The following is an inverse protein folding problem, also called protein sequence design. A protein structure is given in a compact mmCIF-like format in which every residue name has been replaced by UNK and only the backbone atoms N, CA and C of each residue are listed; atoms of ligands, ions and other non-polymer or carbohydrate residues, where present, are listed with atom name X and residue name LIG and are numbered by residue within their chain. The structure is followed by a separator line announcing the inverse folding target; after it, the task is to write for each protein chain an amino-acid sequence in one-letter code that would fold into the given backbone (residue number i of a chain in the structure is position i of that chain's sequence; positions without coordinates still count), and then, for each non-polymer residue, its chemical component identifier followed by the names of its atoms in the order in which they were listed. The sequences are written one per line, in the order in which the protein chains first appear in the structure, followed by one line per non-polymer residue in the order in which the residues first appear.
data_IF_039774041563
#
_entry.id   IF_039774041563
#
_cell.length_a   1.000
_cell.length_b   1.000
_cell.length_c   1.000
_cell.angle_alpha   90.00
_cell.angle_beta   90.00
_cell.angle_gamma   90.00
#
_symmetry.space_group_name_H-M   'P 1'
#
loop_
_entity.id
_entity.type
_entity.pdbx_description
1 polymer ?
#
# COMPACT_ATOMS: atom_id res chain seq x y z
N UNK A 1 54.10 -20.81 30.63
CA UNK A 1 54.15 -19.64 30.41
C UNK A 1 52.98 -18.79 29.65
N UNK A 2 52.07 -18.17 30.30
CA UNK A 2 52.08 -17.19 31.66
C UNK A 2 50.73 -16.77 31.63
N UNK A 3 49.94 -17.01 32.55
CA UNK A 3 48.78 -16.11 33.66
C UNK A 3 48.05 -14.72 32.58
N UNK A 4 46.98 -14.35 32.72
CA UNK A 4 46.38 -14.26 34.17
C UNK A 4 44.51 -14.27 34.03
N UNK A 5 44.55 -14.87 35.18
CA UNK A 5 43.42 -14.59 36.26
C UNK A 5 43.34 -13.57 36.74
N UNK A 6 41.94 -12.98 37.59
CA UNK A 6 41.58 -11.91 38.21
C UNK A 6 41.42 -10.79 37.92
N UNK A 7 39.84 -10.07 37.76
CA UNK A 7 39.17 -10.21 39.56
C UNK A 7 38.08 -9.84 39.43
N UNK A 8 36.91 -10.27 38.94
CA UNK A 8 35.77 -10.48 40.48
C UNK A 8 35.41 -9.10 40.89
N UNK A 9 34.02 -8.96 41.08
CA UNK A 9 33.31 -7.98 41.99
C UNK A 9 33.17 -6.37 41.29
N UNK A 10 32.03 -5.91 41.63
CA UNK A 10 30.84 -5.99 42.43
C UNK A 10 29.82 -6.32 41.39
N UNK A 11 28.10 -6.40 42.16
CA UNK A 11 26.87 -5.91 42.98
C UNK A 11 26.61 -4.77 42.68
N UNK A 12 25.09 -4.73 41.58
CA UNK A 12 23.76 -4.90 42.19
C UNK A 12 23.11 -3.66 41.97
N UNK A 13 22.05 -3.35 41.39
CA UNK A 13 21.03 -2.18 41.43
C UNK A 13 19.51 -2.93 40.48
N UNK A 14 18.70 -3.12 41.46
CA UNK A 14 17.62 -3.39 41.14
C UNK A 14 16.92 -2.02 40.75
N UNK A 15 15.78 -2.05 39.09
CA UNK A 15 14.55 -1.54 38.97
C UNK A 15 13.86 -1.97 38.32
N UNK A 16 12.85 -2.79 38.64
CA UNK A 16 11.52 -3.63 37.72
C UNK A 16 11.08 -2.69 37.73
N UNK A 17 10.86 -2.44 36.07
CA UNK A 17 9.79 -1.60 35.98
C UNK A 17 8.88 -2.26 34.70
N UNK A 18 7.87 -2.87 35.39
CA UNK A 18 6.49 -3.82 34.51
C UNK A 18 6.16 -3.00 33.43
N UNK A 19 6.15 -2.80 32.49
CA UNK A 19 5.51 -1.67 31.62
C UNK A 19 3.99 -2.90 31.09
N UNK A 20 2.82 -1.69 31.72
CA UNK A 20 1.71 -3.35 31.90
C UNK A 20 1.20 -2.81 29.76
N UNK A 21 0.56 -4.11 29.76
CA UNK A 21 -0.19 -4.18 28.96
C UNK A 21 -1.53 -3.36 28.84
N UNK A 22 -1.66 -2.14 27.72
CA UNK A 22 -3.09 -1.33 28.18
C UNK A 22 -3.94 -1.53 26.98
N UNK A 23 -4.67 -2.67 27.15
CA UNK A 23 -5.64 -3.41 26.53
C UNK A 23 -7.15 -3.10 27.60
N UNK A 24 -7.98 -1.53 27.03
CA UNK A 24 -8.96 -1.47 27.94
C UNK A 24 -9.80 -0.80 27.03
N UNK A 25 -10.91 -0.75 26.79
CA UNK A 25 -12.19 -1.96 27.12
C UNK A 25 -12.93 -0.75 27.79
N UNK A 26 -13.71 0.36 27.22
CA UNK A 26 -14.88 0.98 28.39
C UNK A 26 -15.02 0.94 30.11
N UNK A 27 -15.51 2.20 30.10
CA UNK A 27 -16.32 2.69 31.31
C UNK A 27 -16.18 4.06 32.22
N UNK A 28 -16.73 4.98 32.13
CA UNK A 28 -16.90 6.28 32.49
C UNK A 28 -16.85 7.10 34.00
N UNK A 29 -16.74 8.15 34.18
CA UNK A 29 -16.76 8.80 35.86
C UNK A 29 -15.69 9.36 35.86
N UNK A 30 -16.02 11.05 36.03
CA UNK A 30 -15.41 12.30 36.71
C UNK A 30 -14.44 12.63 37.10
N UNK A 31 -14.15 13.89 36.43
CA UNK A 31 -13.60 15.26 36.45
C UNK A 31 -11.78 15.36 37.53
N UNK A 32 -11.35 16.11 37.31
CA UNK A 32 -11.26 17.56 36.57
C UNK A 32 -10.10 18.17 35.88
N UNK A 33 -9.85 19.22 34.66
CA UNK A 33 -9.40 20.53 34.38
C UNK A 33 -8.19 19.92 34.06
N UNK A 34 -7.27 20.51 33.04
CA UNK A 34 -7.85 22.01 31.98
C UNK A 34 -6.28 21.47 30.87
N UNK A 35 -7.30 21.75 29.72
CA UNK A 35 -5.95 22.63 28.83
C UNK A 35 -6.67 22.42 26.95
N UNK A 36 -7.62 22.40 26.90
CA UNK A 36 -7.90 23.24 25.30
C UNK A 36 -7.34 22.92 23.70
N UNK A 37 -8.53 21.76 23.62
CA UNK A 37 -8.84 22.30 21.98
C UNK A 37 -10.01 22.03 21.50
N UNK A 38 -10.99 22.97 21.73
CA UNK A 38 -12.63 22.68 21.30
C UNK A 38 -12.30 22.62 19.76
N UNK A 39 -13.38 22.55 18.97
CA UNK A 39 -14.09 22.24 17.67
C UNK A 39 -13.83 23.56 16.73
N UNK A 40 -13.62 23.96 15.35
CA UNK A 40 -14.09 24.78 14.61
C UNK A 40 -14.80 23.66 13.31
N UNK A 41 -15.78 24.11 13.68
CA UNK A 41 -17.34 24.05 12.47
C UNK A 41 -17.70 22.66 11.92
N UNK A 42 -18.71 22.35 11.66
CA UNK A 42 -19.74 22.06 10.59
C UNK A 42 -19.92 23.28 9.58
N UNK A 43 -20.02 23.00 8.09
CA UNK A 43 -21.64 23.32 8.06
C UNK A 43 -21.74 21.65 6.95
N UNK A 44 -23.12 22.08 7.39
CA UNK A 44 -23.99 20.87 6.36
C UNK A 44 -24.52 21.87 4.96
N UNK A 45 -25.28 20.54 4.36
CA UNK A 45 -25.97 21.08 3.03
C UNK A 45 -24.22 20.54 1.86
N UNK A 46 -24.65 19.89 0.78
CA UNK A 46 -26.30 19.54 0.13
C UNK A 46 -25.66 18.02 0.21
N UNK A 47 -27.50 17.34 0.31
CA UNK A 47 -28.39 16.24 0.22
C UNK A 47 -28.47 16.24 -1.58
N UNK A 48 -27.27 15.91 -2.23
CA UNK A 48 -27.67 15.62 -3.96
C UNK A 48 -27.65 13.78 -3.49
N UNK A 49 -29.25 13.15 -3.67
CA UNK A 49 -29.70 12.46 -3.24
C UNK A 49 -29.89 11.47 -4.92
N UNK A 50 -28.67 10.95 -5.43
CA UNK A 50 -28.38 10.05 -6.24
C UNK A 50 -28.06 8.78 -5.84
N UNK A 51 -28.73 7.73 -6.42
CA UNK A 51 -28.76 6.45 -5.55
C UNK A 51 -26.99 5.58 -6.04
N UNK A 52 -26.45 5.49 -5.02
CA UNK A 52 -25.36 5.50 -4.66
C UNK A 52 -25.53 3.70 -4.56
N UNK A 53 -25.85 3.10 -5.66
CA UNK A 53 -24.98 1.46 -5.81
C UNK A 53 -23.72 1.20 -5.06
N UNK A 54 -23.90 1.07 -3.64
CA UNK A 54 -22.86 1.01 -2.49
C UNK A 54 -21.69 0.92 -2.54
N UNK A 55 -20.77 2.18 -2.12
CA UNK A 55 -19.46 2.33 -2.02
C UNK A 55 -19.33 1.18 -0.70
N UNK A 56 -18.92 0.05 -1.38
CA UNK A 56 -17.65 -1.13 -0.57
C UNK A 56 -16.28 -0.07 -0.62
N UNK A 57 -15.51 -0.68 0.49
CA UNK A 57 -14.46 -0.22 0.48
C UNK A 57 -14.06 -1.29 -0.57
N UNK A 58 -12.99 -0.18 -1.69
CA UNK A 58 -12.54 -1.08 -3.18
C UNK A 58 -11.36 -1.92 -2.63
N UNK A 59 -11.46 -2.45 -1.66
CA UNK A 59 -10.06 -3.43 -1.30
C UNK A 59 -9.61 -4.44 -2.24
N UNK A 60 -9.71 -4.55 -3.80
CA UNK A 60 -10.18 -5.07 -4.78
C UNK A 60 -9.52 -4.14 -6.30
N UNK A 61 -9.49 -5.18 -7.51
CA UNK A 61 -8.93 -4.90 -8.68
C UNK A 61 -10.28 -4.38 -9.54
N UNK A 62 -10.13 -3.35 -10.02
CA UNK A 62 -11.61 -2.77 -10.40
C UNK A 62 -11.94 -2.63 -11.91
N UNK A 63 -13.03 -2.97 -12.15
CA UNK A 63 -13.63 -2.85 -13.63
C UNK A 63 -13.90 -3.60 -14.25
N UNK A 64 -14.64 -3.93 -15.47
CA UNK A 64 -14.80 -4.92 -16.27
C UNK A 64 -13.86 -5.86 -16.26
N UNK A 65 -12.39 -5.54 -17.28
CA UNK A 65 -11.53 -6.11 -17.92
C UNK A 65 -11.04 -6.68 -16.64
N UNK A 66 -11.26 -6.34 -15.34
CA UNK A 66 -10.29 -7.44 -14.57
C UNK A 66 -10.51 -8.59 -14.95
N UNK A 67 -12.04 -8.87 -14.76
CA UNK A 67 -11.87 -11.15 -15.07
C UNK A 67 -10.38 -11.12 -16.13
N UNK A 68 -10.27 -10.72 -17.15
CA UNK A 68 -9.17 -11.06 -18.14
C UNK A 68 -8.30 -11.65 -17.86
N UNK A 69 -7.59 -10.56 -16.55
CA UNK A 69 -6.25 -10.39 -16.09
C UNK A 69 -6.22 -12.22 -15.28
N UNK A 70 -5.05 -12.62 -15.94
CA UNK A 70 -4.50 -13.98 -14.29
C UNK A 70 -4.94 -13.61 -13.28
N UNK A 71 -5.78 -15.22 -12.58
CA UNK A 71 -5.76 -14.85 -11.17
C UNK A 71 -4.58 -15.39 -10.50
N UNK A 72 -4.15 -15.94 -10.97
CA UNK A 72 -2.76 -16.80 -10.36
C UNK A 72 -1.17 -16.60 -11.12
N UNK A 73 0.14 -16.55 -10.56
CA UNK A 73 0.98 -16.18 -10.85
C UNK A 73 1.83 -14.68 -11.80
N UNK A 74 2.75 -15.08 -12.19
CA UNK A 74 3.92 -13.33 -12.30
C UNK A 74 2.78 -12.45 -13.38
N UNK A 75 2.12 -12.74 -13.86
CA UNK A 75 0.87 -11.80 -14.19
C UNK A 75 -0.28 -11.20 -14.06
N UNK A 76 -0.64 -12.19 -12.83
CA UNK A 76 -1.41 -11.49 -12.00
C UNK A 76 -1.68 -10.22 -11.03
N UNK A 77 -2.77 -9.77 -10.46
CA UNK A 77 -2.59 -8.85 -9.89
C UNK A 77 -1.34 -8.97 -8.81
N UNK A 78 -1.53 -9.73 -7.75
CA UNK A 78 -0.39 -10.20 -6.62
C UNK A 78 1.37 -10.34 -7.16
N UNK A 79 1.11 -10.83 -8.22
CA UNK A 79 2.22 -11.10 -8.90
C UNK A 79 2.92 -9.93 -9.64
N UNK A 80 2.34 -9.04 -10.36
CA UNK A 80 2.50 -7.46 -10.76
C UNK A 80 2.68 -6.61 -9.76
N UNK A 81 2.27 -6.72 -8.67
CA UNK A 81 2.22 -5.63 -7.85
C UNK A 81 3.91 -5.99 -6.68
N UNK A 82 4.52 -7.12 -7.28
CA UNK A 82 6.10 -7.32 -6.56
C UNK A 82 7.04 -7.17 -7.49
N UNK A 83 6.84 -6.39 -8.75
CA UNK A 83 7.73 -6.55 -9.75
C UNK A 83 7.73 -4.96 -9.65
N UNK A 84 8.79 -4.52 -10.66
CA UNK A 84 8.95 -3.16 -11.11
C UNK A 84 7.94 -3.12 -12.79
N UNK A 85 7.78 -2.11 -12.71
CA UNK A 85 5.86 -1.19 -14.00
C UNK A 85 6.89 -2.08 -15.05
N UNK A 86 7.36 -2.28 -15.45
CA UNK A 86 7.94 -2.67 -16.90
C UNK A 86 8.14 -4.36 -16.69
N UNK A 87 8.62 -5.06 -15.90
CA UNK A 87 8.65 -6.48 -15.64
C UNK A 87 7.46 -6.82 -15.41
N UNK A 88 6.38 -6.32 -14.57
CA UNK A 88 5.23 -6.54 -14.15
C UNK A 88 4.31 -6.87 -15.64
N UNK A 89 4.47 -5.76 -16.08
CA UNK A 89 3.73 -5.29 -17.51
C UNK A 89 4.30 -6.46 -18.53
N UNK A 90 5.51 -6.99 -18.62
CA UNK A 90 5.60 -7.94 -19.58
C UNK A 90 5.57 -9.19 -19.31
N UNK A 91 4.90 -9.97 -18.07
CA UNK A 91 4.24 -11.04 -17.05
C UNK A 91 2.81 -11.09 -18.18
N UNK A 92 1.69 -9.75 -17.80
CA UNK A 92 0.87 -9.72 -18.27
C UNK A 92 0.54 -10.10 -19.90
N UNK A 93 -0.05 -11.10 -20.48
CA UNK A 93 -0.38 -11.25 -22.26
C UNK A 93 -1.01 -10.26 -22.74
N UNK A 94 -1.92 -9.66 -21.99
CA UNK A 94 -2.48 -8.28 -22.62
C UNK A 94 -1.60 -6.83 -22.87
N UNK A 95 -1.21 -7.23 -21.77
CA UNK A 95 0.29 -5.84 -22.04
C UNK A 95 1.36 -5.91 -22.83
N UNK A 96 1.32 -6.90 -23.67
CA UNK A 96 2.41 -7.62 -24.95
C UNK A 96 2.67 -6.52 -25.80
N UNK A 97 1.45 -5.52 -25.98
CA UNK A 97 1.76 -4.58 -27.19
C UNK A 97 2.28 -3.20 -26.51
N UNK A 98 2.29 -2.81 -25.36
CA UNK A 98 2.15 -2.06 -24.86
C UNK A 98 4.48 -2.03 -24.18
N UNK A 99 4.52 -3.06 -23.83
CA UNK A 99 5.85 -3.52 -23.76
C UNK A 99 6.78 -3.28 -24.74
N UNK A 100 6.00 -3.81 -26.13
CA UNK A 100 6.81 -3.31 -27.13
C UNK A 100 7.15 -1.94 -27.35
N UNK A 101 5.94 -0.89 -27.43
CA UNK A 101 6.36 0.55 -27.45
C UNK A 101 7.14 1.00 -26.13
N UNK A 102 6.81 0.22 -24.85
CA UNK A 102 7.59 0.65 -24.22
C UNK A 102 9.52 0.61 -24.30
N UNK A 103 9.63 -0.61 -25.12
CA UNK A 103 10.82 -0.86 -25.47
C UNK A 103 11.65 -0.41 -26.86
N UNK A 104 10.56 0.15 -27.96
CA UNK A 104 10.80 0.91 -28.57
C UNK A 104 11.16 2.18 -28.22
N UNK A 105 10.60 2.91 -27.32
CA UNK A 105 11.23 4.06 -26.92
C UNK A 105 11.75 4.32 -25.95
N UNK A 106 12.55 3.19 -25.33
CA UNK A 106 13.43 3.13 -24.46
C UNK A 106 13.08 3.49 -22.79
N UNK A 107 11.94 3.77 -22.33
CA UNK A 107 11.29 3.88 -21.21
C UNK A 107 11.58 3.02 -19.76
N UNK A 108 11.81 1.39 -20.13
CA UNK A 108 12.14 0.93 -19.36
C UNK A 108 12.64 0.45 -18.54
N UNK A 109 14.01 1.51 -18.50
CA UNK A 109 14.76 2.02 -17.14
C UNK A 109 14.23 3.05 -16.55
N UNK A 110 13.33 3.72 -17.04
CA UNK A 110 12.65 5.02 -16.56
C UNK A 110 11.82 4.21 -15.41
N UNK A 111 10.56 3.53 -16.55
CA UNK A 111 9.51 3.21 -15.33
C UNK A 111 9.48 1.98 -14.39
N UNK A 112 10.53 1.67 -14.50
CA UNK A 112 11.53 0.36 -13.30
C UNK A 112 12.26 1.00 -12.43
N UNK A 113 12.82 3.03 -12.27
CA UNK A 113 13.42 3.24 -11.48
C UNK A 113 12.07 4.26 -10.89
N UNK A 114 11.24 4.36 -11.32
CA UNK A 114 10.44 5.35 -10.92
C UNK A 114 9.23 4.78 -9.68
N UNK A 115 9.32 5.42 -8.84
CA UNK A 115 8.53 5.08 -7.42
C UNK A 115 7.52 5.67 -7.62
N UNK A 116 6.11 5.10 -6.53
CA UNK A 116 4.98 5.93 -6.60
C UNK A 116 4.18 6.25 -8.10
N UNK A 117 4.59 6.03 -9.30
CA UNK A 117 4.09 6.02 -10.51
C UNK A 117 2.62 5.33 -10.86
N UNK A 118 1.42 6.04 -11.19
CA UNK A 118 0.40 5.31 -11.60
C UNK A 118 0.64 5.10 -13.39
N UNK A 119 0.32 3.66 -13.84
CA UNK A 119 0.66 3.35 -14.88
C UNK A 119 -0.40 3.41 -15.53
N UNK A 120 -1.03 4.13 -16.73
CA UNK A 120 -2.53 3.92 -17.72
C UNK A 120 -1.72 3.14 -18.60
N UNK A 121 -2.05 1.68 -19.04
CA UNK A 121 -1.82 0.48 -19.52
C UNK A 121 -3.34 -0.17 -20.20
N UNK A 122 -3.31 0.71 -21.60
CA UNK A 122 -3.99 -0.04 -22.57
C UNK A 122 -3.59 -1.54 -22.83
N UNK A 123 -4.40 -2.42 -23.35
CA UNK A 123 -4.96 -3.52 -23.31
C UNK A 123 -4.52 -3.42 -25.07
N UNK A 124 -3.80 -4.80 -25.39
CA UNK A 124 -3.81 -4.95 -26.64
C UNK A 124 -5.22 -4.61 -27.68
N UNK A 125 -6.18 -4.74 -27.13
CA UNK A 125 -7.60 -4.88 -27.84
C UNK A 125 -8.01 -3.03 -28.17
N UNK A 126 -7.43 -2.13 -26.99
CA UNK A 126 -6.93 -1.21 -26.96
C UNK A 126 -6.15 -0.41 -28.18
N UNK A 127 -5.20 -0.78 -28.27
CA UNK A 127 -4.10 -0.73 -29.40
C UNK A 127 -4.79 -0.63 -30.49
N UNK A 128 -5.83 -1.86 -30.83
CA UNK A 128 -6.38 -2.46 -31.92
C UNK A 128 -7.35 -1.49 -32.43
N UNK A 129 -8.17 -0.46 -31.73
CA UNK A 129 -8.60 -0.20 -31.99
C UNK A 129 -8.36 1.34 -32.58
N UNK A 130 -6.77 1.73 -32.30
CA UNK A 130 -6.74 2.93 -33.09
C UNK A 130 -6.50 2.57 -34.51
N UNK A 131 -6.73 4.10 -34.70
CA UNK A 131 -7.35 4.56 -36.57
C UNK A 131 -5.58 4.61 -36.80
N UNK A 132 -5.54 4.13 -38.26
CA UNK A 132 -4.22 4.10 -38.96
C UNK A 132 -3.55 4.99 -40.01
#
# INVERSE_FOLDING_TARGET
MTAFRYRRAALALTAATVLPLALSACGGGGSSDTADKAASSAPAEEKSSAPAEGAAPADGPFGPACASVPKDGAGSFDGMAQDPVATAASNNPDLSTLVTAVKKAGLVDTLNNAQNITVFAPTNDAFAKIPK
#
